data_IF_431056495811
#
_entry.id   IF_431056495811
#
_cell.length_a   1.000
_cell.length_b   1.000
_cell.length_c   1.000
_cell.angle_alpha   90.00
_cell.angle_beta   90.00
_cell.angle_gamma   90.00
#
_symmetry.space_group_name_H-M   'P 1'
#
loop_
_entity.id
_entity.type
_entity.pdbx_description
1 polymer ?
#
# COMPACT_ATOMS: atom_id res chain seq x y z
N UNK A 1 1.11 10.32 5.05
CA UNK A 1 2.26 10.19 5.84
C UNK A 1 2.85 10.81 6.67
N UNK A 2 3.54 10.08 7.57
CA UNK A 2 4.20 10.76 8.77
C UNK A 2 5.77 10.22 8.64
N UNK A 3 6.87 11.57 8.29
CA UNK A 3 8.35 10.97 8.63
C UNK A 3 8.51 10.56 9.81
N UNK A 4 9.74 9.57 9.73
CA UNK A 4 10.58 9.22 10.74
C UNK A 4 11.81 9.63 10.92
N UNK A 5 12.43 9.67 11.81
CA UNK A 5 13.98 10.21 12.03
C UNK A 5 14.91 8.94 11.52
N UNK A 6 14.54 8.02 11.65
CA UNK A 6 15.32 7.09 11.04
C UNK A 6 14.55 5.45 10.77
N UNK A 7 15.38 4.65 9.84
CA UNK A 7 15.07 3.06 9.88
C UNK A 7 14.44 3.08 8.21
N UNK A 8 13.67 1.62 8.16
CA UNK A 8 13.00 1.58 6.96
C UNK A 8 11.70 1.90 6.99
N UNK A 9 11.01 2.32 5.83
CA UNK A 9 9.64 2.42 5.75
C UNK A 9 8.62 1.44 6.41
N UNK A 10 7.37 1.93 7.28
CA UNK A 10 6.31 1.61 7.52
C UNK A 10 5.01 1.32 6.75
N UNK A 11 4.19 0.57 6.72
CA UNK A 11 3.11 0.41 5.90
C UNK A 11 2.17 0.11 7.00
N UNK A 12 1.06 1.02 7.42
CA UNK A 12 -0.46 0.56 7.55
C UNK A 12 -1.59 0.58 6.11
N UNK A 13 -2.46 -0.43 6.99
CA UNK A 13 -3.49 -0.85 5.61
C UNK A 13 -4.95 -0.89 6.40
N UNK A 14 -5.83 0.28 6.14
CA UNK A 14 -7.06 0.46 6.39
C UNK A 14 -8.26 -0.15 5.40
N UNK A 15 -8.63 -0.63 5.50
CA UNK A 15 -9.76 -1.66 4.75
C UNK A 15 -11.38 -2.13 5.39
N UNK A 16 -12.06 -1.19 5.42
CA UNK A 16 -13.68 -1.26 6.36
C UNK A 16 -13.93 -2.45 5.73
N UNK A 17 -14.95 -3.24 6.74
CA UNK A 17 -15.68 -4.11 6.45
C UNK A 17 -17.09 -3.94 5.15
N UNK A 18 -17.30 -2.53 5.21
CA UNK A 18 -18.07 -2.32 4.11
C UNK A 18 -17.64 -2.49 2.86
N UNK A 19 -16.06 -2.20 2.34
CA UNK A 19 -15.24 -2.01 0.92
C UNK A 19 -15.54 -3.74 0.28
N UNK A 20 -15.41 -4.55 1.80
CA UNK A 20 -15.38 -6.04 1.20
C UNK A 20 -15.88 -7.15 2.05
N UNK A 21 -17.33 -7.77 1.94
CA UNK A 21 -17.84 -8.36 3.34
C UNK A 21 -16.97 -9.17 3.88
N UNK A 22 -16.18 -10.33 2.35
CA UNK A 22 -15.34 -11.70 2.70
C UNK A 22 -14.34 -11.36 2.76
N UNK A 23 -13.70 -11.96 3.91
CA UNK A 23 -11.53 -11.77 4.54
C UNK A 23 -11.03 -12.20 3.42
N UNK A 24 -11.60 -12.73 2.78
CA UNK A 24 -10.72 -13.58 1.93
C UNK A 24 -10.12 -12.33 0.79
N UNK A 25 -11.05 -11.63 0.17
CA UNK A 25 -11.01 -10.61 -0.58
C UNK A 25 -10.35 -9.39 0.41
N UNK A 26 -10.28 -9.08 1.50
CA UNK A 26 -9.90 -7.96 2.13
C UNK A 26 -8.12 -8.71 2.34
N UNK A 27 -7.93 -9.87 2.34
CA UNK A 27 -6.67 -10.27 2.49
C UNK A 27 -5.81 -10.43 1.30
N UNK A 28 -6.74 -10.28 0.24
CA UNK A 28 -6.36 -10.17 -1.76
C UNK A 28 -5.91 -9.39 -1.90
N UNK A 29 -6.70 -7.87 -1.32
CA UNK A 29 -6.21 -6.95 -1.76
C UNK A 29 -5.24 -6.48 -0.52
N UNK A 30 -4.83 -6.80 0.77
CA UNK A 30 -3.81 -6.04 1.53
C UNK A 30 -2.24 -7.11 0.95
N UNK A 31 -2.74 -8.33 0.28
CA UNK A 31 -1.98 -8.33 -0.39
C UNK A 31 -0.87 -7.92 -1.53
N UNK A 32 -2.18 -7.44 -2.96
CA UNK A 32 -1.48 -6.44 -3.55
C UNK A 32 -0.21 -5.25 -2.82
N UNK A 33 -1.13 -5.03 -2.05
CA UNK A 33 -0.47 -3.53 -1.58
C UNK A 33 0.39 -3.48 -0.67
N UNK A 34 0.44 -4.97 -0.02
CA UNK A 34 1.79 -5.03 0.92
C UNK A 34 3.14 -5.80 -0.29
N UNK A 35 2.62 -5.90 -1.06
CA UNK A 35 3.62 -6.95 -2.36
C UNK A 35 3.91 -5.49 -3.08
N UNK A 36 3.15 -4.46 -3.78
CA UNK A 36 3.45 -3.24 -4.39
C UNK A 36 4.51 -2.55 -3.22
N UNK A 37 4.46 -1.78 -2.12
CA UNK A 37 5.24 -1.69 -1.12
C UNK A 37 6.33 -2.02 -0.78
N UNK A 38 6.82 -3.72 -0.60
CA UNK A 38 7.79 -4.77 -0.20
C UNK A 38 8.67 -4.11 -2.04
N UNK A 39 8.73 -4.15 -3.02
CA UNK A 39 9.24 -3.91 -4.50
C UNK A 39 9.65 -2.34 -4.09
N UNK A 40 8.71 -1.37 -3.28
CA UNK A 40 9.65 -0.12 -3.96
C UNK A 40 10.11 0.61 -1.84
N UNK A 41 9.52 -0.50 -0.98
CA UNK A 41 10.24 0.21 0.40
C UNK A 41 11.61 0.26 0.73
N UNK A 42 12.71 -0.39 -0.51
CA UNK A 42 14.19 0.24 -0.68
C UNK A 42 14.26 1.75 -0.66
N UNK A 43 13.37 2.45 -1.23
CA UNK A 43 13.87 3.67 -2.38
C UNK A 43 12.83 4.72 -1.04
N UNK A 44 11.81 4.31 -0.70
CA UNK A 44 11.23 5.19 0.66
C UNK A 44 11.44 6.04 1.67
N UNK A 45 12.43 5.38 1.93
CA UNK A 45 13.33 6.32 2.85
C UNK A 45 12.09 5.72 4.25
N UNK A 46 12.50 6.34 5.64
CA UNK A 46 12.25 6.42 6.89
C UNK A 46 10.78 7.10 6.91
N UNK A 47 9.39 6.39 6.09
CA UNK A 47 8.32 7.09 6.47
C UNK A 47 7.35 6.03 6.63
N UNK A 48 6.32 6.65 7.34
CA UNK A 48 5.41 6.05 7.49
C UNK A 48 3.98 5.85 6.61
N UNK A 49 3.68 4.91 5.68
CA UNK A 49 2.53 5.13 4.64
C UNK A 49 1.43 4.31 5.41
N UNK A 50 0.02 5.22 5.09
CA UNK A 50 -0.97 4.94 5.15
C UNK A 50 -2.00 4.67 4.16
N UNK A 51 -2.03 3.26 3.68
CA UNK A 51 -2.76 3.10 2.49
C UNK A 51 -4.16 2.47 2.61
N UNK A 52 -5.50 3.39 2.33
CA UNK A 52 -6.71 3.02 2.18
C UNK A 52 -7.17 3.47 0.52
N UNK A 53 -7.74 1.84 0.18
CA UNK A 53 -8.15 1.42 -0.91
C UNK A 53 -9.32 1.98 -1.29
N UNK A 54 -9.70 2.42 -2.48
CA UNK A 54 -11.21 2.77 -2.84
C UNK A 54 -12.35 1.82 -2.22
N UNK A 55 -13.78 2.22 -2.73
CA UNK A 55 -14.91 1.33 -2.42
C UNK A 55 -14.77 0.35 -3.79
N UNK A 56 -14.98 -0.64 -3.77
CA UNK A 56 -14.64 -2.00 -4.27
C UNK A 56 -13.32 -2.21 -5.49
N UNK A 57 -12.24 -1.49 -4.40
CA UNK A 57 -11.00 -1.99 -4.78
C UNK A 57 -11.02 -3.61 -5.24
N UNK A 58 -10.84 -4.09 -6.74
CA UNK A 58 -10.21 -5.10 -6.89
C UNK A 58 -8.82 -5.69 -6.85
N UNK A 59 -8.13 -6.96 -6.56
CA UNK A 59 -6.65 -7.41 -6.66
C UNK A 59 -6.98 -7.60 -7.75
N UNK A 60 -5.89 -6.60 -8.85
CA UNK A 60 -5.46 -7.09 -10.07
C UNK A 60 -3.84 -6.66 -10.46
N UNK A 61 -3.38 -7.15 -11.37
CA UNK A 61 -2.21 -6.40 -11.48
C UNK A 61 -1.90 -4.89 -12.06
N UNK A 62 -3.15 -4.46 -12.82
CA UNK A 62 -3.35 -2.90 -12.70
C UNK A 62 -3.34 -2.29 -11.03
N UNK A 63 -4.44 -2.73 -10.56
CA UNK A 63 -3.92 -2.23 -9.22
C UNK A 63 -2.28 -1.75 -8.61
N UNK A 64 -1.76 -3.54 -8.71
CA UNK A 64 -0.29 -3.42 -8.87
C UNK A 64 0.71 -2.61 -9.33
N UNK A 65 0.51 -2.22 -10.28
CA UNK A 65 1.67 -1.60 -11.25
C UNK A 65 0.72 0.01 -10.91
N UNK A 66 -0.29 -0.10 -10.64
CA UNK A 66 -0.82 1.72 -10.25
C UNK A 66 -0.15 1.87 -8.67
N UNK A 67 -0.21 1.23 -8.39
CA UNK A 67 0.36 1.72 -6.44
C UNK A 67 1.62 1.71 -7.04
N UNK A 68 2.84 1.00 -7.38
CA UNK A 68 4.05 0.91 -8.04
C UNK A 68 4.31 2.31 -8.63
N UNK A 69 3.88 2.19 -9.49
CA UNK A 69 3.60 4.01 -10.10
C UNK A 69 3.56 5.24 -9.42
N UNK A 70 2.28 5.22 -8.32
CA UNK A 70 2.36 6.14 -6.56
C UNK A 70 3.19 5.87 -5.62
N UNK A 71 4.14 4.94 -5.39
CA UNK A 71 5.13 4.66 -4.58
C UNK A 71 6.57 5.10 -5.57
N UNK A 72 6.92 4.78 -6.43
CA UNK A 72 8.03 5.57 -6.69
C UNK A 72 8.41 7.23 -6.78
N UNK A 73 6.88 7.60 -7.02
CA UNK A 73 6.72 9.03 -6.78
C UNK A 73 7.02 9.93 -5.26
N UNK A 74 7.04 9.12 -4.80
CA UNK A 74 7.19 8.86 -3.20
C UNK A 74 8.91 8.84 -2.74
N UNK A 75 9.68 8.08 -4.00
CA UNK A 75 11.08 7.98 -3.71
C UNK A 75 11.75 8.93 -3.54
N UNK A 76 11.62 9.55 -4.71
CA UNK A 76 12.12 11.21 -5.51
C UNK A 76 12.02 12.56 -4.30
N UNK A 77 11.09 12.17 -3.42
CA UNK A 77 11.63 13.12 -2.03
C UNK A 77 11.51 12.92 -0.79
#
# INVERSE_FOLDING_TARGET
>A
MARRECGPARLGIVISRRHARLAATRNAIKRYIREAFRLEQSGLGPIDLLVRPPFGARPSVEMLTRLRALLGRLEEK
#
